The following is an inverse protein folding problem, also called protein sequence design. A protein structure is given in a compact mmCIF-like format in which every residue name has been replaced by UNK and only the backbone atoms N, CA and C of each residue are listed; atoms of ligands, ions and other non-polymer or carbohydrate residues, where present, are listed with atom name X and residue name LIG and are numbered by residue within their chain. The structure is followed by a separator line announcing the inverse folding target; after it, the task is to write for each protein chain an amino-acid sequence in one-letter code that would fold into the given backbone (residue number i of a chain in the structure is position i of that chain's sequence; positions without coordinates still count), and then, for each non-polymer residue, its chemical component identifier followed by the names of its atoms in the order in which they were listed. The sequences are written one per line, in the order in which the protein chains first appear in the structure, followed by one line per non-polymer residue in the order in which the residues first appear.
data_IF_286618291254
#
_entry.id   IF_286618291254
#
_cell.length_a   1.000
_cell.length_b   1.000
_cell.length_c   1.000
_cell.angle_alpha   90.00
_cell.angle_beta   90.00
_cell.angle_gamma   90.00
#
_symmetry.space_group_name_H-M   'P 1'
#
loop_
_entity.id
_entity.type
_entity.pdbx_description
1 polymer ?
#
# COMPACT_ATOMS: atom_id res chain seq x y z
N UNK A 1 17.02 -87.57 23.73
CA UNK A 1 17.15 -86.98 25.19
C UNK A 1 19.09 -86.39 25.06
N UNK A 2 19.65 -85.61 24.42
CA UNK A 2 20.46 -84.61 25.27
C UNK A 2 20.64 -83.30 24.60
N UNK A 3 21.50 -82.23 25.47
CA UNK A 3 21.66 -80.59 25.69
C UNK A 3 22.90 -80.38 24.71
N UNK A 4 22.29 -78.88 24.67
CA UNK A 4 23.37 -78.09 24.45
C UNK A 4 24.11 -77.33 22.85
N UNK A 5 24.45 -76.26 22.35
CA UNK A 5 23.91 -74.83 23.11
C UNK A 5 24.27 -73.82 21.80
N UNK A 6 23.85 -72.79 22.16
CA UNK A 6 24.09 -71.30 22.02
C UNK A 6 24.91 -70.88 20.71
N UNK A 7 25.11 -70.31 19.92
CA UNK A 7 25.57 -69.09 19.30
C UNK A 7 24.79 -68.37 17.92
N UNK A 8 24.47 -67.45 17.75
CA UNK A 8 25.43 -65.90 18.29
C UNK A 8 25.31 -65.28 17.17
N UNK A 9 24.48 -64.03 16.76
CA UNK A 9 24.89 -62.59 16.28
C UNK A 9 23.58 -61.73 15.78
N UNK A 10 23.76 -60.77 17.02
CA UNK A 10 23.02 -60.26 16.55
C UNK A 10 23.00 -59.05 15.60
N UNK A 11 22.14 -59.55 14.45
CA UNK A 11 22.53 -58.16 13.49
C UNK A 11 21.56 -56.44 14.21
N UNK A 12 22.20 -56.09 14.50
CA UNK A 12 21.51 -54.54 14.82
C UNK A 12 20.93 -53.86 13.53
N UNK A 13 19.33 -53.49 13.44
CA UNK A 13 18.84 -52.90 12.40
C UNK A 13 18.86 -51.80 13.14
N UNK A 14 19.98 -51.11 12.28
CA UNK A 14 19.74 -49.41 12.16
C UNK A 14 18.95 -49.16 11.54
N UNK A 15 17.68 -48.69 12.61
CA UNK A 15 16.56 -47.72 12.55
C UNK A 15 17.18 -46.70 12.90
N UNK A 16 17.37 -45.59 11.31
CA UNK A 16 17.71 -44.49 10.92
C UNK A 16 16.65 -43.89 11.27
N UNK A 17 15.88 -43.57 12.52
CA UNK A 17 14.45 -42.55 12.46
C UNK A 17 14.36 -41.81 11.17
N UNK A 18 13.67 -41.99 10.38
CA UNK A 18 13.22 -40.78 8.99
C UNK A 18 12.57 -39.97 10.59
N UNK A 19 12.74 -38.76 10.63
CA UNK A 19 12.09 -37.92 11.38
C UNK A 19 11.50 -37.06 9.96
N UNK A 20 9.65 -37.21 10.46
CA UNK A 20 9.78 -36.78 9.08
C UNK A 20 10.11 -35.44 9.20
N UNK A 21 10.87 -34.89 8.16
CA UNK A 21 10.77 -33.73 7.86
C UNK A 21 9.33 -32.61 8.04
N UNK A 22 9.30 -32.16 8.72
CA UNK A 22 8.04 -31.51 9.14
C UNK A 22 7.99 -30.05 7.75
N UNK A 23 7.40 -30.85 6.72
CA UNK A 23 7.22 -29.52 5.85
C UNK A 23 6.71 -28.24 6.29
N UNK A 24 7.31 -27.59 7.26
CA UNK A 24 6.95 -25.66 7.39
C UNK A 24 6.38 -25.21 6.25
N UNK A 25 5.10 -25.76 5.80
CA UNK A 25 3.96 -24.70 5.53
C UNK A 25 4.30 -23.63 5.63
N UNK A 26 5.25 -22.52 4.82
CA UNK A 26 5.58 -21.20 4.67
C UNK A 26 3.71 -20.81 4.75
N UNK A 27 3.46 -20.04 6.19
CA UNK A 27 1.69 -18.94 6.40
C UNK A 27 1.66 -18.91 4.89
N UNK A 28 0.53 -18.60 4.26
CA UNK A 28 -0.14 -17.80 3.48
C UNK A 28 -0.01 -16.74 3.56
N UNK A 29 0.57 -15.65 2.33
CA UNK A 29 0.20 -14.32 2.63
C UNK A 29 -1.03 -13.71 3.40
N UNK A 30 -1.00 -12.79 3.77
CA UNK A 30 -2.13 -12.27 4.27
C UNK A 30 -3.19 -12.22 3.25
N UNK A 31 -4.64 -12.30 3.36
CA UNK A 31 -5.79 -11.69 1.72
C UNK A 31 -6.02 -10.60 1.94
N UNK A 32 -6.16 -8.95 0.91
CA UNK A 32 -6.57 -8.44 0.90
C UNK A 32 -8.26 -8.62 1.25
N UNK A 33 -8.88 -7.95 2.08
CA UNK A 33 -10.52 -8.47 2.66
C UNK A 33 -10.91 -7.20 2.27
N UNK A 34 -10.53 -6.06 2.34
CA UNK A 34 -11.51 -4.56 1.77
C UNK A 34 -10.57 -3.63 1.82
N UNK A 35 -10.83 -2.94 0.75
CA UNK A 35 -9.97 -1.57 0.06
C UNK A 35 -10.76 -0.53 -0.20
N UNK A 36 -11.17 0.89 0.34
CA UNK A 36 -11.07 1.81 -0.30
C UNK A 36 -10.21 2.94 -0.81
N UNK A 37 -10.30 3.47 -1.85
CA UNK A 37 -8.96 4.05 -2.61
C UNK A 37 -10.13 5.35 -2.64
N UNK A 38 -9.01 6.92 -1.70
CA UNK A 38 -9.64 7.95 -2.08
C UNK A 38 -8.70 8.93 -3.16
N UNK A 39 -8.98 10.10 -3.89
CA UNK A 39 -8.88 11.08 -4.46
C UNK A 39 -9.16 12.03 -3.86
N UNK A 40 -8.13 13.22 -3.36
CA UNK A 40 -9.07 14.45 -2.52
C UNK A 40 -8.06 15.59 -3.45
N UNK A 41 -8.67 16.52 -2.81
CA UNK A 41 -8.74 18.01 -3.44
C UNK A 41 -7.48 18.36 -3.32
N UNK A 42 -6.51 19.35 -4.54
CA UNK A 42 -5.30 19.71 -3.90
C UNK A 42 -4.74 20.57 -3.63
N UNK A 43 -5.76 21.21 -2.74
CA UNK A 43 -5.51 21.32 -1.25
C UNK A 43 -5.97 20.25 0.03
N UNK A 44 -4.77 20.16 0.82
CA UNK A 44 -4.89 19.48 1.95
C UNK A 44 -4.54 20.08 3.28
N UNK A 45 -5.38 19.69 4.38
CA UNK A 45 -5.03 20.11 5.45
C UNK A 45 -3.18 20.52 5.71
N UNK A 46 -2.62 21.34 6.41
CA UNK A 46 -1.45 21.22 6.65
C UNK A 46 -0.74 20.12 7.15
N UNK A 47 -1.97 19.34 8.27
CA UNK A 47 -1.55 18.42 9.21
C UNK A 47 -1.39 16.94 8.19
N UNK A 48 -1.19 17.30 7.01
CA UNK A 48 -1.19 15.98 5.52
C UNK A 48 -0.41 16.90 4.50
N UNK A 49 -0.13 18.01 4.27
CA UNK A 49 1.03 18.45 3.71
C UNK A 49 2.21 18.71 4.41
N UNK A 50 3.56 18.44 4.10
CA UNK A 50 4.77 18.46 4.76
C UNK A 50 5.05 20.10 4.59
N UNK A 51 5.37 20.60 5.41
CA UNK A 51 5.77 22.55 5.74
C UNK A 51 6.33 22.84 4.20
N UNK A 52 6.68 21.95 3.03
CA UNK A 52 7.21 22.08 1.99
C UNK A 52 6.20 22.35 0.52
N UNK A 53 5.21 21.42 0.67
CA UNK A 53 3.87 21.11 -0.13
C UNK A 53 2.56 21.70 0.54
N UNK A 54 2.52 23.02 0.34
CA UNK A 54 1.26 23.63 1.07
C UNK A 54 0.62 23.44 -0.20
N UNK A 55 0.53 22.90 -0.97
CA UNK A 55 -0.56 22.85 -2.42
C UNK A 55 -0.12 20.88 -3.38
N UNK A 56 -0.94 20.10 -2.12
CA UNK A 56 -0.88 18.38 -3.01
C UNK A 56 -2.13 18.32 -3.10
N UNK A 57 -2.35 17.75 -4.39
CA UNK A 57 -3.54 16.41 -4.52
C UNK A 57 -3.01 15.17 -3.50
N UNK A 58 -4.08 14.52 -3.38
CA UNK A 58 -3.46 13.37 -2.75
C UNK A 58 -4.54 11.89 -3.14
N UNK A 59 -3.85 11.32 -3.32
CA UNK A 59 -4.55 9.60 -3.18
C UNK A 59 -4.41 8.80 -1.89
N UNK A 60 -5.12 8.42 -1.20
CA UNK A 60 -5.34 7.75 -0.12
C UNK A 60 -5.82 6.17 -0.78
N UNK A 61 -5.31 5.30 0.15
CA UNK A 61 -5.84 3.99 0.04
C UNK A 61 -6.15 3.35 1.68
N UNK A 62 -7.20 2.97 2.37
CA UNK A 62 -7.52 2.38 3.16
C UNK A 62 -7.41 0.78 2.92
N UNK A 63 -6.56 -0.24 3.74
CA UNK A 63 -6.51 -1.72 3.05
C UNK A 63 -7.26 -2.31 4.24
N UNK A 64 -7.85 -3.28 4.53
CA UNK A 64 -7.93 -4.21 5.49
C UNK A 64 -7.52 -5.74 4.81
N UNK A 65 -6.58 -6.20 4.93
CA UNK A 65 -6.25 -7.41 5.23
C UNK A 65 -6.82 -8.66 5.92
N UNK A 66 -6.65 -9.82 5.98
CA UNK A 66 -7.22 -10.75 6.66
C UNK A 66 -6.22 -11.78 6.55
N UNK A 67 -6.74 -12.85 7.70
CA UNK A 67 -6.00 -14.30 7.67
C UNK A 67 -4.65 -14.38 8.58
N UNK A 68 -4.56 -13.43 9.50
CA UNK A 68 -3.84 -13.77 10.32
C UNK A 68 -3.73 -14.78 10.73
N UNK A 69 -3.75 -15.63 11.00
CA UNK A 69 -3.62 -17.27 11.43
C UNK A 69 -3.24 -17.27 12.99
N UNK A 70 -3.67 -17.16 13.88
CA UNK A 70 -3.46 -17.16 14.90
C UNK A 70 -2.97 -15.96 16.46
N UNK A 71 -3.06 -16.32 17.10
CA UNK A 71 -2.83 -14.73 18.33
C UNK A 71 -1.42 -14.81 18.08
N UNK A 72 -0.81 -13.45 17.80
CA UNK A 72 0.30 -12.51 17.74
C UNK A 72 0.85 -12.84 19.17
N UNK A 73 1.71 -13.81 19.73
CA UNK A 73 2.48 -13.70 20.93
C UNK A 73 2.92 -12.97 21.52
N UNK A 74 2.16 -13.00 22.95
CA UNK A 74 2.68 -12.43 23.97
C UNK A 74 4.22 -12.31 23.76
N UNK A 75 4.74 -13.33 23.67
CA UNK A 75 6.01 -12.98 23.59
C UNK A 75 7.04 -12.45 22.28
N UNK A 76 6.06 -11.99 21.13
CA UNK A 76 6.62 -11.28 20.15
C UNK A 76 6.86 -9.16 20.59
N UNK A 77 7.99 -9.23 20.85
CA UNK A 77 8.57 -7.97 20.89
C UNK A 77 7.33 -6.79 20.17
N UNK A 78 7.19 -5.86 20.52
CA UNK A 78 6.44 -4.08 19.84
C UNK A 78 7.26 -4.31 18.35
N UNK A 79 8.65 -4.65 18.30
CA UNK A 79 9.41 -4.01 17.16
C UNK A 79 9.18 -5.53 16.09
N UNK A 80 9.16 -6.34 16.60
CA UNK A 80 8.78 -7.80 15.79
C UNK A 80 7.20 -7.73 15.39
N UNK A 81 6.63 -6.94 15.60
CA UNK A 81 4.91 -6.57 15.63
C UNK A 81 4.74 -5.73 14.58
N UNK A 82 5.49 -5.06 14.01
CA UNK A 82 5.28 -4.14 13.18
C UNK A 82 5.58 -4.49 11.72
N UNK A 83 4.86 -3.70 10.52
CA UNK A 83 4.37 -3.85 9.23
C UNK A 83 4.63 -2.34 8.43
N UNK A 84 4.63 -2.64 7.23
CA UNK A 84 5.04 -1.51 5.89
C UNK A 84 3.78 -1.78 5.44
N UNK A 85 2.93 -0.71 5.04
CA UNK A 85 2.41 -0.51 3.90
C UNK A 85 3.07 0.28 2.65
N UNK A 86 3.45 -0.02 1.49
CA UNK A 86 3.97 0.88 0.19
C UNK A 86 3.14 0.44 -0.88
N UNK A 87 3.36 1.44 -2.00
CA UNK A 87 2.73 0.97 -3.13
C UNK A 87 3.15 1.85 -3.97
N UNK A 88 2.33 1.72 -5.34
CA UNK A 88 2.41 3.26 -6.86
C UNK A 88 1.25 3.11 -7.11
N UNK A 89 0.52 4.31 -6.81
CA UNK A 89 -0.96 4.55 -8.18
C UNK A 89 -0.81 5.01 -9.43
N UNK A 90 -1.45 5.02 -10.10
CA UNK A 90 -1.41 5.23 -11.50
C UNK A 90 -2.47 6.57 -11.24
N UNK A 91 -2.60 7.36 -11.98
CA UNK A 91 -3.21 8.80 -11.61
C UNK A 91 -3.21 9.15 -13.18
N UNK A 92 -4.57 10.29 -13.01
CA UNK A 92 -4.80 11.06 -14.25
C UNK A 92 -5.50 12.60 -13.69
N UNK A 93 -4.90 13.25 -13.99
CA UNK A 93 -4.88 14.74 -13.69
C UNK A 93 -5.40 15.69 -15.39
N UNK A 94 -6.54 16.28 -15.02
CA UNK A 94 -7.20 17.12 -15.85
C UNK A 94 -7.00 18.64 -15.64
N UNK A 95 -5.81 19.38 -16.17
CA UNK A 95 -5.32 20.43 -16.08
C UNK A 95 -6.08 21.54 -17.40
N UNK A 96 -6.73 22.93 -16.96
CA UNK A 96 -6.85 23.44 -18.01
C UNK A 96 -6.86 24.79 -17.58
N UNK A 97 -7.19 25.88 -18.45
CA UNK A 97 -7.53 27.25 -17.74
C UNK A 97 -8.81 27.88 -17.58
N UNK A 98 -9.22 28.85 -17.21
CA UNK A 98 -11.01 29.22 -16.82
C UNK A 98 -10.50 31.11 -16.92
N UNK A 99 -11.75 31.44 -17.28
CA UNK A 99 -11.65 32.98 -17.97
C UNK A 99 -12.04 33.93 -16.92
N UNK A 100 -11.83 35.11 -17.16
CA UNK A 100 -11.75 35.98 -15.87
C UNK A 100 -13.44 35.77 -15.44
N UNK A 101 -14.50 35.65 -16.14
CA UNK A 101 -15.69 35.20 -15.35
C UNK A 101 -15.90 33.59 -15.39
N UNK A 102 -15.08 32.63 -14.90
CA UNK A 102 -15.29 31.62 -13.93
C UNK A 102 -15.63 30.55 -14.92
N UNK A 103 -15.26 30.72 -16.40
CA UNK A 103 -16.12 30.14 -17.59
C UNK A 103 -14.68 28.86 -17.88
N UNK A 104 -14.71 27.85 -17.37
CA UNK A 104 -13.73 26.17 -18.34
C UNK A 104 -13.67 26.86 -19.71
N UNK A 105 -12.64 26.77 -20.11
CA UNK A 105 -11.75 27.10 -21.24
C UNK A 105 -11.48 25.36 -21.97
N UNK A 106 -12.33 24.87 -21.85
CA UNK A 106 -12.07 23.13 -22.29
C UNK A 106 -11.20 22.82 -23.37
N UNK A 107 -11.38 23.85 -24.47
CA UNK A 107 -9.99 24.04 -25.43
C UNK A 107 -8.63 23.72 -25.34
N UNK A 108 -8.20 24.18 -24.05
CA UNK A 108 -7.01 24.25 -23.63
C UNK A 108 -6.66 23.07 -22.49
N UNK A 109 -7.61 22.01 -22.06
CA UNK A 109 -7.71 21.30 -21.27
C UNK A 109 -6.30 20.15 -21.88
N UNK A 110 -5.35 19.89 -20.81
CA UNK A 110 -4.34 18.68 -21.19
C UNK A 110 -4.91 17.49 -19.85
N UNK A 111 -4.50 16.66 -20.31
CA UNK A 111 -4.55 15.13 -19.60
C UNK A 111 -3.10 15.04 -19.24
N UNK A 112 -2.10 14.75 -18.12
CA UNK A 112 -1.37 14.44 -17.70
C UNK A 112 -1.67 13.11 -16.70
N UNK A 113 -1.12 12.29 -17.11
CA UNK A 113 -0.88 10.45 -16.52
C UNK A 113 0.56 9.74 -15.91
N UNK A 114 0.50 9.78 -14.78
CA UNK A 114 1.30 9.48 -14.08
C UNK A 114 1.52 8.36 -13.25
N UNK A 115 2.68 7.52 -12.71
CA UNK A 115 2.80 6.56 -11.38
C UNK A 115 3.12 7.53 -10.33
N UNK A 116 2.38 7.85 -9.45
CA UNK A 116 2.93 8.29 -8.04
C UNK A 116 3.40 7.15 -7.13
N UNK A 117 4.17 7.17 -6.38
CA UNK A 117 4.76 6.30 -5.08
C UNK A 117 4.04 6.70 -4.09
N UNK A 118 3.00 5.60 -3.50
CA UNK A 118 2.21 5.74 -2.26
C UNK A 118 3.44 5.50 -1.05
N UNK A 119 3.65 6.07 -0.17
CA UNK A 119 4.95 6.13 0.81
C UNK A 119 5.34 6.59 1.47
N UNK A 120 6.36 6.21 2.64
CA UNK A 120 6.65 6.89 3.92
C UNK A 120 7.22 8.17 4.28
N UNK A 121 6.65 9.01 3.46
CA UNK A 121 7.03 10.75 3.72
C UNK A 121 6.75 10.86 5.38
N UNK A 122 5.55 10.46 5.55
CA UNK A 122 5.09 10.15 7.08
C UNK A 122 4.77 8.60 6.80
N UNK A 123 5.55 8.09 8.01
CA UNK A 123 5.32 6.49 8.07
C UNK A 123 3.94 6.26 8.47
N UNK A 124 4.07 4.79 7.12
CA UNK A 124 2.69 3.98 7.32
C UNK A 124 3.13 2.82 8.01
N UNK A 125 3.95 2.84 9.18
CA UNK A 125 3.99 1.40 9.64
C UNK A 125 2.05 1.13 10.39
N UNK A 126 2.38 0.18 10.39
CA UNK A 126 0.78 -0.95 11.15
C UNK A 126 1.56 -1.18 11.95
N UNK A 127 0.79 -1.46 13.76
CA UNK A 127 1.09 -2.64 14.20
C UNK A 127 0.25 -3.90 14.27
N UNK A 128 0.63 -4.82 14.18
CA UNK A 128 -0.19 -6.52 14.00
C UNK A 128 -1.16 -6.66 15.45
N UNK A 129 -2.67 -6.49 15.38
CA UNK A 129 -3.02 -7.11 16.45
C UNK A 129 -2.75 -8.09 17.28
N UNK A 130 -3.06 -8.17 18.32
CA UNK A 130 -2.91 -9.64 19.27
C UNK A 130 -3.81 -10.52 19.02
N UNK A 131 -5.31 -10.25 18.72
CA UNK A 131 -6.32 -10.68 18.88
C UNK A 131 -7.58 -10.71 17.96
N UNK A 132 -7.01 -9.80 16.68
CA UNK A 132 -7.48 -9.79 16.13
C UNK A 132 -7.09 -10.85 14.52
N UNK A 133 -7.84 -11.15 13.62
CA UNK A 133 -7.74 -11.70 12.82
C UNK A 133 -7.63 -10.88 11.41
N UNK A 134 -7.42 -9.69 11.49
CA UNK A 134 -7.50 -8.70 10.59
C UNK A 134 -6.02 -7.51 10.91
N UNK A 135 -5.58 -6.78 9.93
CA UNK A 135 -4.59 -5.66 9.87
C UNK A 135 -5.16 -5.19 9.28
N UNK A 136 -5.59 -3.59 9.72
CA UNK A 136 -6.01 -2.38 8.73
C UNK A 136 -4.45 -1.57 8.82
N UNK A 137 -4.27 -0.97 7.32
CA UNK A 137 -3.26 -0.11 6.60
C UNK A 137 -3.27 0.72 5.95
N UNK A 138 -3.21 1.70 6.37
CA UNK A 138 -3.14 3.41 5.27
C UNK A 138 -1.60 3.86 4.55
N UNK A 139 -2.06 3.99 2.86
CA UNK A 139 -1.47 4.32 2.08
C UNK A 139 -1.73 5.87 1.49
N UNK A 140 -0.69 6.65 1.51
CA UNK A 140 -0.89 7.97 0.95
C UNK A 140 0.09 8.43 0.24
N UNK A 141 -0.42 8.97 -1.16
CA UNK A 141 0.60 9.47 -1.81
C UNK A 141 0.31 10.80 -2.36
N UNK A 142 0.95 12.03 -1.68
CA UNK A 142 0.83 13.51 -2.30
C UNK A 142 1.60 13.43 -4.15
N UNK A 143 0.35 14.75 -4.70
CA UNK A 143 0.62 14.79 -5.64
C UNK A 143 1.51 15.92 -6.01
N UNK A 144 3.03 15.85 -6.86
CA UNK A 144 3.42 17.39 -7.05
C UNK A 144 3.00 18.10 -8.29
N UNK A 145 2.30 19.19 -7.68
CA UNK A 145 1.95 20.57 -8.98
C UNK A 145 2.85 20.68 -10.04
N UNK A 146 3.43 19.52 -10.15
CA UNK A 146 3.70 19.93 -12.06
C UNK A 146 3.28 20.55 -13.18
N UNK A 147 2.40 21.70 -12.63
CA UNK A 147 1.48 21.59 -14.24
C UNK A 147 1.86 21.74 -15.19
N UNK A 148 1.70 21.48 -16.65
CA UNK A 148 1.91 22.15 -17.69
C UNK A 148 1.86 23.95 -17.70
N UNK A 149 2.94 24.66 -17.62
CA UNK A 149 2.11 26.29 -17.53
C UNK A 149 2.41 26.18 -19.12
N UNK A 150 1.29 27.32 -19.38
CA UNK A 150 1.25 28.20 -20.47
C UNK A 150 -1.14 28.80 -20.15
N UNK A 151 -1.08 29.16 -19.64
CA UNK A 151 -2.66 30.07 -19.69
C UNK A 151 -2.44 30.75 -20.47
N UNK A 152 -3.10 31.83 -21.13
CA UNK A 152 -3.08 32.89 -22.17
C UNK A 152 -3.70 34.28 -20.77
N UNK A 153 -2.67 34.95 -21.30
CA UNK A 153 -2.77 36.17 -20.63
C UNK A 153 -4.78 36.59 -20.35
N UNK A 154 -5.12 36.64 -19.59
CA UNK A 154 -6.92 37.13 -18.85
C UNK A 154 -7.07 35.88 -18.84
N UNK A 155 -6.26 34.49 -18.23
CA UNK A 155 -7.44 33.22 -17.97
C UNK A 155 -6.29 32.99 -17.04
N UNK A 156 -7.16 32.36 -15.94
CA UNK A 156 -6.10 31.40 -14.10
C UNK A 156 -6.31 30.15 -14.71
N UNK A 157 -5.16 29.63 -14.60
CA UNK A 157 -4.31 27.84 -14.61
C UNK A 157 -5.47 27.15 -13.52
N UNK A 158 -6.02 26.01 -13.64
CA UNK A 158 -6.95 25.13 -12.89
C UNK A 158 -6.76 23.93 -12.61
N UNK A 159 -6.68 22.65 -11.91
CA UNK A 159 -7.07 21.53 -11.88
C UNK A 159 -8.66 21.45 -12.36
N UNK A 160 -8.84 20.67 -13.09
CA UNK A 160 -10.51 19.72 -12.63
C UNK A 160 -10.89 18.60 -12.22
N UNK A 161 -9.90 18.08 -12.41
CA UNK A 161 -10.31 16.40 -11.70
C UNK A 161 -9.57 15.41 -11.76
N UNK A 162 -8.74 14.87 -10.77
CA UNK A 162 -8.41 13.77 -10.32
C UNK A 162 -8.65 12.64 -10.58
N UNK A 163 -8.21 11.56 -11.11
CA UNK A 163 -8.21 10.13 -10.88
C UNK A 163 -7.32 8.93 -10.58
N UNK A 164 -7.84 8.03 -9.83
CA UNK A 164 -7.32 7.06 -9.50
C UNK A 164 -7.05 5.89 -10.43
N UNK A 165 -6.44 5.27 -11.10
CA UNK A 165 -7.10 4.65 -12.42
C UNK A 165 -6.47 2.99 -11.83
N UNK A 166 -5.65 2.49 -10.79
CA UNK A 166 -4.87 1.22 -10.40
C UNK A 166 -3.66 1.83 -9.42
N UNK A 167 -4.00 0.59 -8.45
CA UNK A 167 -3.36 0.82 -7.58
C UNK A 167 -2.49 -0.87 -7.20
N UNK A 168 -1.24 -0.33 -6.58
CA UNK A 168 -0.35 -1.64 -6.09
C UNK A 168 -0.05 -1.78 -5.31
N UNK A 169 -0.16 -2.20 -4.05
CA UNK A 169 0.21 -2.08 -2.50
C UNK A 169 1.23 -3.37 -2.28
N UNK A 170 2.45 -3.27 -1.71
CA UNK A 170 3.37 -3.99 -1.24
C UNK A 170 3.42 -3.49 0.36
N UNK A 171 2.65 -4.97 1.15
CA UNK A 171 2.64 -5.58 2.28
C UNK A 171 4.36 -6.01 2.70
N UNK A 172 4.86 -5.18 3.94
CA UNK A 172 5.73 -6.10 3.97
C UNK A 172 5.93 -6.15 6.04
N UNK A 173 5.96 -7.16 6.57
CA UNK A 173 6.31 -7.23 7.76
C UNK A 173 7.31 -7.68 8.58
N UNK A 174 7.89 -7.52 10.15
CA UNK A 174 8.58 -7.64 10.68
C UNK A 174 8.68 -9.57 10.86
N UNK A 175 7.40 -9.92 11.09
CA UNK A 175 7.08 -10.99 11.28
C UNK A 175 7.49 -12.03 11.01
N UNK A 176 8.44 -13.03 10.37
CA UNK A 176 8.65 -14.63 9.58
C UNK A 176 7.37 -14.68 9.39
N UNK A 177 6.47 -14.91 10.01
CA UNK A 177 5.15 -15.92 9.68
C UNK A 177 4.16 -15.10 8.73
N UNK A 178 4.28 -13.50 8.50
CA UNK A 178 3.74 -13.37 7.51
C UNK A 178 4.80 -12.89 6.29
N UNK A 179 4.70 -13.23 5.33
CA UNK A 179 5.58 -13.23 4.22
C UNK A 179 4.89 -11.87 3.41
N UNK A 180 5.82 -11.21 2.78
CA UNK A 180 5.42 -9.92 2.28
C UNK A 180 4.63 -9.93 0.60
N UNK A 181 3.85 -9.49 0.46
CA UNK A 181 2.60 -9.86 -0.70
C UNK A 181 2.79 -8.52 -1.49
N UNK A 182 2.60 -8.56 -2.86
CA UNK A 182 1.88 -7.31 -3.79
C UNK A 182 0.02 -7.54 -4.17
N UNK A 183 -0.32 -6.41 -3.80
CA UNK A 183 -1.71 -6.41 -4.20
C UNK A 183 -2.27 -5.81 -5.10
N UNK A 184 -2.99 -6.00 -6.24
CA UNK A 184 -3.19 -5.03 -7.02
C UNK A 184 -4.83 -4.62 -6.96
N UNK A 185 -5.43 -3.36 -7.15
CA UNK A 185 -6.28 -2.90 -6.94
C UNK A 185 -7.02 -2.01 -7.74
N UNK A 186 -8.23 -2.03 -8.46
CA UNK A 186 -8.96 -0.80 -9.32
C UNK A 186 -9.08 0.30 -8.99
N UNK A 187 -7.73 1.56 -8.89
CA UNK A 187 -8.08 2.97 -8.27
C UNK A 187 -9.70 3.39 -9.00
N UNK A 188 -10.72 3.22 -8.84
CA UNK A 188 -11.88 3.74 -9.70
C UNK A 188 -12.41 5.01 -8.45
N UNK A 189 -11.69 5.85 -7.86
CA UNK A 189 -12.47 7.39 -7.05
C UNK A 189 -11.53 8.20 -7.84
N UNK A 190 -12.58 9.00 -8.09
CA UNK A 190 -11.96 10.47 -8.42
C UNK A 190 -12.25 11.83 -7.42
N UNK A 191 -11.92 12.39 -7.92
CA UNK A 191 -12.02 13.77 -7.46
C UNK A 191 -12.24 14.89 -8.17
N UNK A 192 -13.74 15.68 -8.74
CA UNK A 192 -13.96 16.48 -9.66
C UNK A 192 -14.02 17.99 -8.69
N UNK A 193 -13.40 18.87 -9.04
CA UNK A 193 -13.87 20.28 -8.63
C UNK A 193 -12.73 21.28 -9.48
N UNK A 194 -12.96 22.40 -9.73
CA UNK A 194 -11.66 23.64 -10.09
C UNK A 194 -11.56 23.69 -8.95
N UNK A 195 -9.95 23.92 -8.60
CA UNK A 195 -8.95 24.42 -7.51
C UNK A 195 -7.79 25.43 -8.60
N UNK A 196 -7.49 26.48 -7.92
CA UNK A 196 -6.54 27.44 -8.28
C UNK A 196 -5.12 26.53 -8.43
N UNK A 197 -4.25 26.83 -9.31
CA UNK A 197 -2.88 26.30 -9.09
C UNK A 197 -2.36 26.94 -8.14
N UNK A 198 -1.50 26.86 -7.27
CA UNK A 198 -0.72 27.70 -5.68
C UNK A 198 0.13 27.93 -7.20
N UNK A 199 -0.12 29.85 -7.37
CA UNK A 199 1.03 30.60 -7.93
C UNK A 199 2.47 29.99 -7.59
N UNK A 200 3.08 29.26 -8.59
CA UNK A 200 4.43 29.63 -8.67
C UNK A 200 4.91 31.48 -8.76
N UNK A 201 5.72 31.68 -7.69
CA UNK A 201 6.96 32.58 -7.58
C UNK A 201 8.34 31.88 -8.63
#
# INVERSE_FOLDING_TARGET
MRTAMIGGTAALLLAVGMVPAQASSAAAPLRLQEVEVVAGAPHADATYCDHIMIDCGYVGVHATFSGLSGRVSSQDSWEERQGYVTGSARVSRVYGCESAEGVRLGHLDTTVSENVRLGPRRGMTFTLPTDADTVPAEAYAFLEDAQPRNCPAGTQPMMYELRVQRVALTMNSSLRTVPSAEYRVKGRDRWQGAVPTPFGE
#
